data_IF_109533799505
#
_entry.id   IF_109533799505
#
_cell.length_a   1.000
_cell.length_b   1.000
_cell.length_c   1.000
_cell.angle_alpha   90.00
_cell.angle_beta   90.00
_cell.angle_gamma   90.00
#
_symmetry.space_group_name_H-M   'P 1'
#
loop_
_entity.id
_entity.type
_entity.pdbx_description
1 polymer ?
#
# COMPACT_ATOMS: atom_id res chain seq x y z
N UNK A 1 26.03 -18.71 -50.50
CA UNK A 1 25.42 -18.50 -49.21
C UNK A 1 26.19 -18.87 -47.93
N UNK A 2 27.29 -18.03 -47.81
CA UNK A 2 28.41 -18.59 -46.58
C UNK A 2 28.95 -17.54 -45.60
N UNK A 3 28.89 -16.29 -46.15
CA UNK A 3 29.00 -15.20 -44.87
C UNK A 3 28.65 -14.57 -44.76
N UNK A 4 26.60 -14.84 -44.77
CA UNK A 4 25.37 -14.03 -44.12
C UNK A 4 25.56 -13.95 -42.82
N UNK A 5 26.05 -15.59 -42.83
CA UNK A 5 26.18 -16.39 -41.00
C UNK A 5 26.90 -16.01 -40.23
N UNK A 6 27.42 -15.45 -40.33
CA UNK A 6 28.70 -15.28 -39.70
C UNK A 6 28.86 -13.86 -38.91
N UNK A 7 27.91 -12.86 -39.38
CA UNK A 7 28.01 -11.54 -38.85
C UNK A 7 27.12 -11.82 -37.77
N UNK A 8 25.72 -12.69 -38.23
CA UNK A 8 24.60 -12.79 -36.87
C UNK A 8 25.15 -13.18 -35.30
N UNK A 9 26.25 -13.91 -35.70
CA UNK A 9 26.73 -14.30 -34.13
C UNK A 9 27.74 -13.90 -33.16
N UNK A 10 28.25 -12.71 -34.00
CA UNK A 10 29.64 -11.51 -33.15
C UNK A 10 28.98 -10.23 -32.54
N UNK A 11 27.16 -9.89 -32.67
CA UNK A 11 26.48 -9.10 -32.36
C UNK A 11 25.79 -9.76 -30.95
N UNK A 12 25.80 -11.14 -30.57
CA UNK A 12 25.36 -11.64 -29.96
C UNK A 12 26.52 -11.70 -28.13
N UNK A 13 27.83 -11.36 -28.55
CA UNK A 13 28.91 -11.75 -27.28
C UNK A 13 29.73 -10.18 -27.10
N UNK A 14 28.35 -8.86 -26.52
CA UNK A 14 29.08 -7.91 -26.55
C UNK A 14 28.62 -6.76 -25.60
N UNK A 15 26.96 -7.78 -24.47
CA UNK A 15 26.49 -7.20 -23.42
C UNK A 15 25.85 -8.02 -22.35
N UNK A 16 27.14 -8.80 -22.08
CA UNK A 16 27.21 -9.39 -20.42
C UNK A 16 28.50 -9.65 -19.46
N UNK A 17 28.68 -8.33 -19.26
CA UNK A 17 29.53 -7.90 -18.17
C UNK A 17 29.45 -6.73 -16.89
N UNK A 18 28.26 -7.07 -16.29
CA UNK A 18 28.29 -6.39 -15.34
C UNK A 18 27.35 -6.79 -13.94
N UNK A 19 27.80 -7.20 -12.80
CA UNK A 19 27.60 -7.67 -11.46
C UNK A 19 28.26 -8.78 -10.54
N UNK A 20 28.63 -8.52 -9.36
CA UNK A 20 29.19 -9.45 -8.21
C UNK A 20 30.61 -9.19 -8.52
N UNK A 21 31.63 -8.41 -7.36
CA UNK A 21 31.49 -8.87 -6.13
C UNK A 21 32.91 -7.96 -5.44
N UNK A 22 33.19 -7.78 -3.93
CA UNK A 22 32.19 -7.42 -2.68
C UNK A 22 33.18 -7.40 -1.26
N UNK A 23 32.43 -6.74 -0.11
CA UNK A 23 32.70 -7.16 1.18
C UNK A 23 34.06 -6.52 2.02
N UNK A 24 33.78 -6.03 3.06
CA UNK A 24 34.49 -5.92 4.01
C UNK A 24 35.79 -4.81 4.17
N UNK A 25 36.44 -4.02 5.02
CA UNK A 25 36.28 -4.21 6.31
C UNK A 25 36.02 -2.82 7.23
N UNK A 26 36.07 -3.22 8.59
CA UNK A 26 36.14 -2.26 9.36
C UNK A 26 37.31 -1.41 10.23
N UNK A 27 36.77 0.05 11.05
CA UNK A 27 37.35 -0.08 12.13
C UNK A 27 38.04 1.25 12.53
N UNK A 28 37.16 2.06 13.96
CA UNK A 28 37.93 2.96 14.23
C UNK A 28 37.98 4.18 13.76
N UNK A 29 38.00 5.41 14.83
CA UNK A 29 38.18 5.69 15.87
C UNK A 29 37.52 6.66 16.77
N UNK A 30 37.65 7.24 18.06
CA UNK A 30 36.83 7.28 18.78
C UNK A 30 37.06 8.91 18.94
N UNK A 31 36.71 9.83 20.09
CA UNK A 31 36.81 10.71 21.20
C UNK A 31 36.78 12.00 20.33
N UNK A 32 36.10 13.42 20.11
CA UNK A 32 35.83 13.88 22.25
C UNK A 32 36.74 14.87 22.70
N UNK A 33 36.10 16.30 22.53
CA UNK A 33 36.55 17.10 23.28
C UNK A 33 35.57 18.32 23.03
N UNK A 34 35.05 18.57 24.31
CA UNK A 34 34.22 19.71 25.04
C UNK A 34 35.17 20.79 25.67
N UNK A 35 35.10 21.97 25.05
CA UNK A 35 35.73 23.19 25.40
C UNK A 35 35.35 25.04 24.88
N UNK A 36 34.87 25.48 26.12
CA UNK A 36 34.38 26.71 25.88
C UNK A 36 35.12 27.80 26.26
N UNK A 37 35.77 28.81 25.95
CA UNK A 37 35.91 29.70 26.29
C UNK A 37 35.68 30.84 25.29
N UNK A 38 35.74 32.56 26.25
CA UNK A 38 35.13 33.30 25.35
C UNK A 38 35.89 34.44 25.16
N UNK A 39 35.78 35.69 24.05
CA UNK A 39 36.17 36.75 24.18
C UNK A 39 36.17 37.29 22.83
N UNK A 40 35.74 38.55 22.71
CA UNK A 40 35.43 40.13 23.36
C UNK A 40 36.63 41.02 22.39
N UNK A 41 35.81 41.83 21.51
CA UNK A 41 35.84 43.15 21.21
C UNK A 41 35.25 43.82 20.18
N UNK A 42 34.74 45.64 19.85
CA UNK A 42 34.73 46.34 20.74
C UNK A 42 34.79 47.77 19.55
N UNK A 43 33.46 48.08 19.20
CA UNK A 43 33.60 49.74 18.67
C UNK A 43 32.30 50.03 18.91
N UNK A 44 31.96 51.15 19.91
CA UNK A 44 31.91 52.47 19.38
C UNK A 44 31.51 53.42 18.58
N UNK A 45 30.07 54.07 18.62
CA UNK A 45 29.77 54.90 19.94
C UNK A 45 28.67 56.07 19.44
N UNK A 46 27.83 56.26 20.10
CA UNK A 46 26.48 57.60 19.61
C UNK A 46 25.64 57.76 21.03
N UNK A 47 26.07 59.05 20.82
CA UNK A 47 24.97 59.26 22.52
C UNK A 47 23.38 59.68 22.09
N UNK A 48 22.32 59.69 22.45
CA UNK A 48 21.33 60.72 22.95
C UNK A 48 20.70 60.35 24.25
N UNK A 49 20.61 61.16 25.20
CA UNK A 49 19.43 61.15 26.18
C UNK A 49 18.59 62.00 26.26
N UNK A 50 17.23 61.76 26.26
CA UNK A 50 15.72 62.50 26.78
C UNK A 50 15.19 61.73 27.34
N UNK A 51 14.09 62.68 28.22
CA UNK A 51 13.66 61.91 29.38
C UNK A 51 11.47 62.30 29.34
N UNK A 52 11.04 60.82 30.07
CA UNK A 52 9.87 61.39 30.72
C UNK A 52 8.78 61.51 29.87
N UNK A 53 7.56 60.79 29.75
CA UNK A 53 6.85 61.05 31.13
C UNK A 53 5.30 59.84 30.45
N UNK A 54 4.99 58.88 31.62
CA UNK A 54 3.03 58.74 31.62
C UNK A 54 2.84 57.96 30.39
N UNK A 55 1.67 57.40 31.17
CA UNK A 55 0.66 56.43 31.65
C UNK A 55 -0.10 55.81 31.51
N UNK A 56 -0.18 54.55 31.28
CA UNK A 56 -1.56 53.60 31.62
C UNK A 56 -1.08 52.15 31.07
N UNK A 57 -1.36 51.43 32.23
CA UNK A 57 -2.67 50.80 32.40
C UNK A 57 -3.49 49.98 31.68
N UNK A 58 -4.43 48.60 31.65
CA UNK A 58 -4.28 47.62 33.09
C UNK A 58 -4.12 46.31 32.46
N UNK A 59 -4.17 45.38 33.55
CA UNK A 59 -3.88 44.34 33.13
C UNK A 59 -5.10 42.84 32.70
N UNK A 60 -4.49 41.99 32.23
CA UNK A 60 -5.88 40.39 32.41
C UNK A 60 -7.42 40.73 32.02
N UNK A 61 -6.65 40.02 30.57
CA UNK A 61 -8.36 39.70 30.03
C UNK A 61 -8.22 38.38 29.66
N UNK A 62 -9.14 37.67 30.13
CA UNK A 62 -8.91 35.76 29.91
C UNK A 62 -8.79 35.48 28.64
N UNK A 63 -8.19 34.17 28.47
CA UNK A 63 -9.02 33.63 27.02
C UNK A 63 -9.89 32.77 27.27
N UNK A 64 -11.19 33.24 26.62
CA UNK A 64 -12.20 32.49 26.39
C UNK A 64 -12.07 31.57 25.56
N UNK A 65 -12.47 30.18 25.69
CA UNK A 65 -12.32 28.99 25.18
C UNK A 65 -13.80 29.00 24.24
N UNK A 66 -13.68 29.31 23.03
CA UNK A 66 -14.98 28.80 22.35
C UNK A 66 -15.38 27.74 22.12
N UNK A 67 -16.28 26.92 23.38
CA UNK A 67 -16.92 25.49 23.29
C UNK A 67 -17.95 25.75 21.96
N UNK A 68 -17.48 25.32 20.94
CA UNK A 68 -18.18 25.09 19.48
C UNK A 68 -18.75 23.42 19.97
N UNK A 69 -19.80 23.71 20.15
CA UNK A 69 -20.82 22.76 20.85
C UNK A 69 -21.75 22.37 19.59
N UNK A 70 -20.87 21.35 18.48
CA UNK A 70 -21.49 21.27 17.65
C UNK A 70 -22.24 19.49 18.17
N UNK A 71 -23.66 19.06 17.79
CA UNK A 71 -24.37 18.44 18.47
C UNK A 71 -23.84 17.03 17.83
N UNK A 72 -23.76 16.03 18.95
CA UNK A 72 -23.66 14.60 18.53
C UNK A 72 -25.04 14.31 18.07
N UNK A 73 -25.04 14.32 16.82
CA UNK A 73 -26.26 13.64 15.76
C UNK A 73 -25.44 12.32 16.30
N UNK A 74 -26.36 10.84 16.37
CA UNK A 74 -25.94 9.61 16.60
C UNK A 74 -26.36 8.74 15.58
N UNK A 75 -25.27 9.60 14.72
CA UNK A 75 -24.67 8.42 13.66
C UNK A 75 -23.74 8.04 13.61
N UNK A 76 -23.58 6.64 13.92
CA UNK A 76 -21.90 5.85 14.18
C UNK A 76 -21.49 5.70 12.90
N UNK A 77 -21.60 6.22 11.91
CA UNK A 77 -20.83 5.97 10.79
C UNK A 77 -19.78 6.24 10.42
N UNK A 78 -19.02 4.75 10.58
CA UNK A 78 -17.31 4.53 10.04
C UNK A 78 -16.89 5.97 11.07
N UNK A 79 -16.08 5.13 12.26
CA UNK A 79 -15.05 5.84 12.99
C UNK A 79 -13.75 6.15 12.22
N UNK A 80 -13.50 5.59 11.60
CA UNK A 80 -12.26 5.79 10.26
C UNK A 80 -12.14 6.94 9.98
N UNK A 81 -13.71 7.87 9.53
CA UNK A 81 -13.67 9.01 8.85
C UNK A 81 -13.50 10.40 9.75
N UNK A 82 -13.12 9.86 10.77
CA UNK A 82 -13.26 11.48 11.99
C UNK A 82 -11.26 11.18 12.18
N UNK A 83 -10.60 10.45 11.83
CA UNK A 83 -8.93 10.17 12.30
C UNK A 83 -8.21 11.46 11.30
N UNK A 84 -7.43 11.88 12.02
CA UNK A 84 -6.46 12.86 11.04
C UNK A 84 -5.45 11.90 9.30
N UNK A 85 -5.75 12.62 8.48
CA UNK A 85 -4.89 11.94 6.95
C UNK A 85 -3.09 12.04 7.36
N UNK A 86 -2.90 12.66 8.46
CA UNK A 86 -1.42 12.40 9.09
C UNK A 86 -1.28 13.04 10.37
N UNK A 87 -0.55 12.17 10.86
CA UNK A 87 0.21 11.96 12.66
C UNK A 87 1.35 11.25 12.53
N UNK A 88 2.36 11.68 13.70
CA UNK A 88 3.23 10.64 14.07
C UNK A 88 2.95 10.34 15.92
N UNK A 89 3.30 8.72 16.10
CA UNK A 89 3.10 8.69 17.20
C UNK A 89 4.31 8.27 17.69
N UNK A 90 4.64 7.96 19.36
CA UNK A 90 5.75 6.91 19.69
C UNK A 90 5.82 5.65 19.43
N UNK A 91 7.01 4.97 19.56
CA UNK A 91 6.76 3.66 19.72
C UNK A 91 6.29 3.19 20.37
N UNK A 92 5.06 3.03 21.44
CA UNK A 92 4.30 2.31 22.42
C UNK A 92 3.10 2.37 21.32
N UNK A 93 3.14 2.51 20.01
CA UNK A 93 1.95 2.39 19.49
C UNK A 93 2.38 1.23 18.43
N UNK A 94 1.33 0.53 17.81
CA UNK A 94 1.53 -0.46 17.21
C UNK A 94 1.44 -0.02 15.52
N UNK A 95 1.66 -0.60 14.75
CA UNK A 95 1.44 -0.64 13.72
C UNK A 95 -0.06 -0.81 13.24
N UNK A 96 -1.15 -0.26 12.47
CA UNK A 96 -2.49 -0.92 12.16
C UNK A 96 -2.26 -2.02 11.18
N UNK A 97 -3.59 -2.92 11.24
CA UNK A 97 -3.46 -3.84 10.24
C UNK A 97 -5.19 -3.58 9.42
N UNK A 98 -5.10 -4.43 8.22
CA UNK A 98 -6.27 -4.35 7.60
C UNK A 98 -6.64 -6.30 7.71
N UNK A 99 -7.54 -6.44 7.85
CA UNK A 99 -8.25 -8.26 7.76
C UNK A 99 -8.91 -8.43 6.59
N UNK A 100 -9.07 -9.04 5.89
CA UNK A 100 -10.04 -9.65 4.81
C UNK A 100 -10.84 -10.46 5.70
N UNK A 101 -12.07 -10.34 5.80
CA UNK A 101 -13.31 -10.70 6.29
C UNK A 101 -13.89 -11.77 4.85
N UNK A 102 -14.49 -11.22 3.90
CA UNK A 102 -14.22 -11.74 2.47
C UNK A 102 -13.68 -11.62 1.16
N UNK A 103 -13.18 -12.79 1.02
CA UNK A 103 -13.27 -14.17 0.71
C UNK A 103 -12.67 -14.63 1.94
N UNK A 104 -13.24 -15.43 2.75
CA UNK A 104 -12.63 -16.11 4.17
C UNK A 104 -11.39 -16.76 3.50
N UNK A 105 -10.07 -16.99 3.62
CA UNK A 105 -9.23 -17.76 3.53
C UNK A 105 -9.25 -18.97 4.37
N UNK A 106 -9.52 -20.24 3.96
CA UNK A 106 -9.55 -21.25 4.91
C UNK A 106 -7.43 -21.89 4.82
N UNK A 107 -7.19 -22.02 6.19
CA UNK A 107 -5.97 -22.64 5.71
C UNK A 107 -5.40 -24.12 5.18
N UNK A 108 -6.54 -24.53 4.70
CA UNK A 108 -6.99 -25.51 3.87
C UNK A 108 -7.28 -25.61 2.23
N UNK A 109 -7.94 -24.46 2.78
CA UNK A 109 -9.08 -23.90 0.95
C UNK A 109 -8.56 -22.74 0.58
N UNK A 110 -7.91 -21.81 -0.21
CA UNK A 110 -8.25 -21.07 -0.88
C UNK A 110 -9.68 -20.47 -1.60
N UNK A 111 -10.34 -19.54 -1.56
CA UNK A 111 -11.39 -19.18 -2.29
C UNK A 111 -11.15 -19.48 -3.52
N UNK A 112 -12.01 -20.39 -4.73
CA UNK A 112 -11.86 -20.09 -6.10
C UNK A 112 -12.69 -19.80 -6.92
N UNK A 113 -12.77 -19.07 -7.46
CA UNK A 113 -13.26 -17.99 -8.65
C UNK A 113 -13.33 -18.78 -10.60
N UNK A 114 -14.17 -18.72 -10.87
CA UNK A 114 -14.32 -18.86 -12.39
C UNK A 114 -13.74 -17.33 -13.16
N UNK A 115 -12.50 -17.65 -14.47
CA UNK A 115 -12.17 -16.70 -15.01
C UNK A 115 -13.44 -16.79 -16.08
N UNK A 116 -14.55 -15.56 -15.85
CA UNK A 116 -15.52 -15.31 -16.94
C UNK A 116 -15.72 -13.96 -16.91
N UNK A 117 -16.03 -13.37 -17.71
CA UNK A 117 -16.33 -11.62 -17.75
C UNK A 117 -17.36 -11.36 -17.02
N UNK A 118 -18.38 -12.14 -16.39
CA UNK A 118 -19.53 -12.09 -15.60
C UNK A 118 -19.06 -12.42 -14.38
N UNK A 119 -18.17 -12.88 -14.14
CA UNK A 119 -17.61 -13.06 -12.71
C UNK A 119 -16.89 -11.66 -11.72
N UNK A 120 -17.33 -11.57 -10.73
CA UNK A 120 -17.29 -10.62 -10.08
C UNK A 120 -16.25 -10.98 -8.18
N UNK A 121 -15.64 -10.64 -7.88
CA UNK A 121 -14.59 -10.99 -6.34
C UNK A 121 -15.02 -9.83 -6.03
N UNK A 122 -15.55 -9.98 -5.08
CA UNK A 122 -16.25 -9.62 -3.76
C UNK A 122 -15.06 -8.98 -2.45
N UNK A 123 -14.60 -8.07 -2.26
CA UNK A 123 -13.43 -8.00 -0.71
C UNK A 123 -13.95 -7.52 -0.03
N UNK A 124 -13.93 -7.79 1.49
CA UNK A 124 -14.58 -6.64 2.37
C UNK A 124 -13.73 -7.42 3.58
N UNK A 125 -13.21 -5.79 4.09
CA UNK A 125 -12.07 -6.04 5.36
C UNK A 125 -12.34 -5.05 6.65
N UNK A 126 -12.21 -5.38 7.85
CA UNK A 126 -11.86 -4.45 8.83
C UNK A 126 -10.45 -4.26 9.32
N UNK A 127 -10.51 -3.29 9.59
CA UNK A 127 -8.99 -2.36 10.22
C UNK A 127 -9.25 -2.75 11.47
N UNK A 128 -7.79 -2.54 12.23
CA UNK A 128 -7.27 -2.98 13.71
C UNK A 128 -6.10 -1.90 13.99
N UNK A 129 -6.87 -0.93 14.94
CA UNK A 129 -5.60 -0.40 15.80
C UNK A 129 -5.36 0.96 14.68
N UNK A 130 -6.25 1.60 13.57
CA UNK A 130 -5.80 1.90 12.88
C UNK A 130 -6.23 4.04 13.67
N UNK A 131 -5.05 4.72 13.64
CA UNK A 131 -5.07 5.97 14.62
C UNK A 131 -4.95 7.35 12.89
N UNK A 132 -4.20 6.40 12.38
CA UNK A 132 -4.32 7.98 11.13
C UNK A 132 -5.22 6.63 9.92
N UNK A 133 -5.84 7.57 8.99
CA UNK A 133 -6.66 7.58 7.82
C UNK A 133 -5.83 7.32 6.76
N UNK A 134 -5.65 6.65 5.87
CA UNK A 134 -5.11 6.60 4.75
C UNK A 134 -5.69 7.79 3.95
N UNK A 135 -4.97 8.02 2.93
CA UNK A 135 -5.70 8.76 1.89
C UNK A 135 -6.30 8.53 0.94
N UNK A 136 -5.58 7.45 0.13
CA UNK A 136 -5.89 6.17 -0.56
C UNK A 136 -5.55 4.93 -0.61
N UNK A 137 -6.39 3.89 -0.82
CA UNK A 137 -6.49 2.70 -0.61
C UNK A 137 -6.34 2.22 -1.75
N UNK A 138 -5.09 1.43 -1.97
CA UNK A 138 -4.98 0.84 -3.90
C UNK A 138 -5.06 -0.98 -3.21
N UNK A 139 -6.00 -1.96 -3.57
CA UNK A 139 -6.73 -2.88 -3.83
C UNK A 139 -6.18 -3.47 -4.84
N UNK A 140 -4.77 -4.82 -5.10
CA UNK A 140 -4.13 -5.27 -6.20
C UNK A 140 -4.42 -6.98 -5.58
N UNK A 141 -3.77 -7.90 -6.43
CA UNK A 141 -3.49 -8.82 -7.33
C UNK A 141 -2.95 -8.95 -7.62
N UNK A 142 -1.48 -9.66 -6.66
CA UNK A 142 -0.08 -10.65 -8.06
C UNK A 142 -0.43 -12.11 -8.14
N UNK A 143 -0.40 -11.87 -9.87
CA UNK A 143 -0.56 -13.38 -9.98
C UNK A 143 0.53 -14.65 -10.34
N UNK A 144 0.57 -15.40 -10.54
CA UNK A 144 1.45 -16.68 -10.46
C UNK A 144 3.08 -16.09 -11.18
N UNK A 145 3.06 -15.76 -12.23
CA UNK A 145 4.43 -14.86 -13.37
C UNK A 145 4.37 -13.43 -12.43
N UNK A 146 3.79 -13.03 -11.21
CA UNK A 146 4.19 -11.84 -10.98
C UNK A 146 3.81 -10.74 -11.46
N UNK A 147 2.89 -10.82 -12.15
CA UNK A 147 2.31 -9.38 -12.72
C UNK A 147 1.24 -9.08 -11.67
N UNK A 148 1.52 -7.74 -11.90
CA UNK A 148 0.54 -6.78 -10.26
C UNK A 148 -0.65 -6.31 -11.16
N UNK A 149 -1.80 -6.88 -10.95
CA UNK A 149 -3.25 -6.23 -11.05
C UNK A 149 -3.76 -5.65 -10.04
N UNK A 150 -3.65 -3.73 -10.44
CA UNK A 150 -4.16 -2.81 -10.06
C UNK A 150 -5.60 -3.33 -10.08
N UNK A 151 -6.86 -3.81 -8.79
CA UNK A 151 -8.02 -4.21 -9.00
C UNK A 151 -8.84 -2.35 -8.69
N UNK A 152 -8.47 -1.62 -8.24
CA UNK A 152 -9.30 -0.87 -7.68
C UNK A 152 -8.37 0.15 -6.68
N UNK A 153 -8.81 1.46 -6.93
CA UNK A 153 -8.11 2.35 -6.37
C UNK A 153 -8.97 2.92 -5.18
N UNK A 154 -9.59 3.27 -4.16
CA UNK A 154 -10.38 3.56 -2.93
C UNK A 154 -10.26 5.17 -1.84
N UNK A 155 -11.03 5.33 -1.68
CA UNK A 155 -11.09 6.23 -0.32
C UNK A 155 -10.43 5.66 0.43
N UNK A 156 -9.17 6.33 1.69
CA UNK A 156 -9.00 5.40 2.81
C UNK A 156 -10.20 5.22 3.73
N UNK A 157 -10.93 5.23 3.82
CA UNK A 157 -12.01 4.62 4.76
C UNK A 157 -12.75 3.60 4.23
N UNK A 158 -12.76 3.29 2.69
CA UNK A 158 -13.74 2.14 2.14
C UNK A 158 -12.97 0.66 3.13
N UNK A 159 -13.95 -0.07 2.65
CA UNK A 159 -13.91 -1.24 3.85
C UNK A 159 -14.30 -2.46 2.66
N UNK A 160 -15.23 -2.10 1.76
CA UNK A 160 -14.87 -3.75 0.72
C UNK A 160 -14.55 -2.72 -0.58
N UNK A 161 -14.45 -3.63 -1.73
CA UNK A 161 -14.27 -3.24 -3.16
C UNK A 161 -14.69 -4.59 -4.06
N UNK A 162 -14.95 -4.59 -4.89
CA UNK A 162 -15.58 -5.48 -5.98
C UNK A 162 -14.59 -5.71 -7.34
N UNK A 163 -14.22 -6.33 -7.74
CA UNK A 163 -13.28 -6.91 -8.61
C UNK A 163 -14.02 -7.37 -10.07
N UNK A 164 -14.60 -6.75 -11.18
CA UNK A 164 -15.13 -7.43 -12.20
C UNK A 164 -14.26 -7.74 -12.74
N UNK A 165 -14.31 -8.72 -13.52
CA UNK A 165 -12.91 -9.65 -14.22
C UNK A 165 -12.85 -9.14 -15.44
N UNK A 166 -14.00 -8.76 -15.90
CA UNK A 166 -14.48 -7.73 -17.25
C UNK A 166 -13.67 -6.47 -17.38
N UNK A 167 -13.41 -6.10 -16.16
CA UNK A 167 -11.79 -4.85 -16.52
C UNK A 167 -10.85 -5.35 -16.74
N UNK A 168 -10.10 -6.23 -16.87
CA UNK A 168 -8.87 -6.89 -16.83
C UNK A 168 -8.51 -6.23 -18.57
N UNK A 169 -7.24 -6.06 -18.22
CA UNK A 169 -6.96 -5.73 -19.93
C UNK A 169 -6.43 -6.59 -20.73
N UNK A 170 -7.20 -6.84 -21.79
CA UNK A 170 -6.84 -7.53 -22.87
C UNK A 170 -4.90 -8.00 -23.33
N UNK A 171 -4.59 -7.11 -22.83
CA UNK A 171 -2.77 -7.43 -22.95
C UNK A 171 -2.32 -8.10 -21.57
N UNK A 172 -2.99 -8.20 -20.95
CA UNK A 172 -2.39 -8.98 -19.40
C UNK A 172 -3.79 -9.90 -19.53
N UNK A 173 -4.19 -10.98 -19.90
CA UNK A 173 -5.40 -11.55 -19.42
C UNK A 173 -5.17 -12.35 -17.86
N UNK A 174 -6.09 -12.81 -17.28
CA UNK A 174 -5.85 -13.32 -16.70
C UNK A 174 -5.39 -14.93 -17.02
N UNK A 175 -5.02 -15.30 -16.11
CA UNK A 175 -4.36 -17.01 -15.98
C UNK A 175 -5.00 -17.97 -14.50
N UNK A 176 -4.73 -18.95 -15.06
CA UNK A 176 -4.78 -20.07 -13.81
C UNK A 176 -4.09 -19.96 -12.76
N UNK A 177 -4.40 -20.51 -11.51
CA UNK A 177 -3.91 -20.29 -10.37
C UNK A 177 -3.73 -19.58 -9.08
N UNK A 178 -2.69 -19.70 -8.01
CA UNK A 178 -3.24 -18.86 -7.36
C UNK A 178 -2.61 -17.30 -7.26
N UNK A 179 -3.23 -16.25 -7.11
CA UNK A 179 -3.46 -14.93 -6.75
C UNK A 179 -3.27 -14.43 -5.56
N UNK A 180 -2.06 -14.00 -4.99
CA UNK A 180 -1.72 -12.76 -3.67
C UNK A 180 -2.35 -11.82 -3.96
N UNK A 181 -3.55 -11.44 -3.06
CA UNK A 181 -4.43 -9.93 -2.76
C UNK A 181 -3.44 -9.30 -1.94
N UNK A 182 -3.49 -7.96 -2.23
CA UNK A 182 -2.71 -6.48 -1.69
C UNK A 182 -3.53 -5.70 -1.56
N UNK A 183 -3.54 -5.03 -0.36
CA UNK A 183 -3.99 -4.22 0.15
C UNK A 183 -3.25 -3.31 0.91
N UNK A 184 -2.59 -1.69 0.42
CA UNK A 184 -2.07 -0.88 1.36
C UNK A 184 -2.59 0.49 0.87
N UNK A 185 -1.32 1.08 1.56
CA UNK A 185 -2.04 2.68 2.00
C UNK A 185 -1.45 3.55 0.33
N UNK A 186 -1.71 5.03 0.21
CA UNK A 186 -0.85 5.82 -0.40
C UNK A 186 0.60 5.86 -0.44
N UNK A 187 1.56 5.27 0.49
CA UNK A 187 2.71 5.00 0.49
C UNK A 187 3.42 3.71 0.26
N UNK A 188 2.37 2.84 -0.86
CA UNK A 188 2.60 1.88 -1.58
C UNK A 188 3.24 -0.05 -0.72
N UNK A 189 3.01 -1.15 -1.09
CA UNK A 189 3.00 -2.53 -0.80
C UNK A 189 4.47 -2.46 -0.18
N UNK A 190 5.67 -1.21 -0.57
CA UNK A 190 7.13 -1.72 0.31
C UNK A 190 7.28 -0.52 1.48
N UNK A 191 6.21 0.49 1.83
CA UNK A 191 6.11 1.25 3.02
C UNK A 191 6.74 0.41 4.38
N UNK A 192 7.05 1.07 5.15
CA UNK A 192 7.83 0.56 6.35
C UNK A 192 6.45 1.06 7.65
N UNK A 193 6.42 0.14 8.24
CA UNK A 193 5.60 -0.35 9.31
C UNK A 193 6.15 1.00 10.26
N UNK A 194 4.45 2.12 10.33
CA UNK A 194 4.53 3.27 11.36
C UNK A 194 3.29 2.95 11.88
N UNK A 195 3.75 3.80 13.74
CA UNK A 195 2.72 3.38 14.43
C UNK A 195 1.26 4.16 14.08
N UNK A 196 0.23 3.22 14.32
CA UNK A 196 -1.00 3.90 13.89
C UNK A 196 -1.50 4.03 12.48
N UNK A 197 -0.45 4.00 11.91
CA UNK A 197 -0.37 3.46 10.15
C UNK A 197 -1.21 2.27 9.22
N UNK A 198 -1.20 2.54 8.41
CA UNK A 198 -2.00 0.79 7.72
C UNK A 198 -0.45 0.29 7.17
N UNK A 199 -0.25 -0.55 7.60
CA UNK A 199 0.81 -1.45 7.25
C UNK A 199 0.11 -2.61 5.79
N UNK A 200 0.89 -2.56 5.07
CA UNK A 200 0.34 -3.39 3.57
C UNK A 200 0.28 -5.00 4.02
N UNK A 201 -1.08 -5.41 3.78
CA UNK A 201 -1.79 -6.68 3.79
C UNK A 201 -1.80 -7.50 2.64
N UNK A 202 -1.21 -8.73 2.80
CA UNK A 202 -0.88 -9.69 1.58
C UNK A 202 -1.32 -11.24 2.02
N UNK A 203 -2.15 -11.16 3.10
CA UNK A 203 -1.94 -12.63 4.06
C UNK A 203 -3.27 -13.10 2.70
N UNK A 204 -4.18 -12.63 2.19
CA UNK A 204 -5.37 -13.41 1.18
C UNK A 204 -4.46 -13.54 -0.30
N UNK A 205 -4.97 -14.96 -0.28
CA UNK A 205 -4.50 -15.94 -1.57
C UNK A 205 -5.80 -16.44 -1.89
N UNK A 206 -5.91 -16.06 -3.33
CA UNK A 206 -7.20 -16.48 -4.21
C UNK A 206 -6.68 -17.47 -5.10
N UNK A 207 -7.52 -18.28 -5.39
CA UNK A 207 -7.56 -19.64 -6.78
C UNK A 207 -8.33 -18.67 -7.92
N UNK A 208 -7.97 -19.01 -9.34
CA UNK A 208 -8.64 -18.62 -10.61
C UNK A 208 -8.30 -20.23 -11.06
N UNK A 209 -9.35 -20.16 -11.80
CA UNK A 209 -10.12 -21.38 -12.65
C UNK A 209 -10.90 -21.18 -14.17
N UNK A 210 -10.40 -21.76 -15.06
CA UNK A 210 -11.12 -21.61 -16.34
C UNK A 210 -12.02 -23.16 -16.34
N UNK A 211 -13.37 -23.30 -16.34
CA UNK A 211 -14.50 -23.53 -16.83
C UNK A 211 -14.43 -24.65 -17.98
N UNK A 212 -13.50 -25.62 -18.13
CA UNK A 212 -13.90 -26.58 -19.74
C UNK A 212 -15.27 -26.37 -20.23
N UNK A 213 -15.93 -25.98 -21.45
CA UNK A 213 -17.07 -25.63 -22.37
C UNK A 213 -17.73 -27.88 -22.04
N UNK A 214 -18.48 -27.83 -21.35
CA UNK A 214 -19.05 -28.88 -21.48
C UNK A 214 -19.86 -29.41 -22.89
N UNK A 215 -19.02 -30.08 -23.48
CA UNK A 215 -19.72 -30.05 -25.16
C UNK A 215 -20.72 -31.98 -24.75
N UNK A 216 -21.88 -31.40 -24.47
CA UNK A 216 -23.05 -32.76 -24.84
C UNK A 216 -22.22 -33.85 -25.71
N UNK A 217 -21.90 -34.97 -25.32
CA UNK A 217 -21.67 -36.16 -26.26
C UNK A 217 -22.17 -36.38 -27.44
N UNK A 218 -22.14 -35.82 -28.42
CA UNK A 218 -23.11 -36.04 -29.62
C UNK A 218 -22.37 -37.66 -30.28
N UNK A 219 -22.63 -38.67 -30.17
CA UNK A 219 -21.82 -39.44 -30.24
C UNK A 219 -22.26 -41.26 -30.01
N UNK A 220 -23.96 -41.17 -29.42
CA UNK A 220 -24.42 -42.72 -28.84
C UNK A 220 -24.95 -43.05 -30.05
N UNK A 221 -24.39 -43.22 -31.38
CA UNK A 221 -25.38 -43.69 -32.26
C UNK A 221 -25.31 -45.43 -32.07
N UNK A 222 -26.93 -45.50 -31.62
CA UNK A 222 -27.39 -46.54 -31.53
C UNK A 222 -27.40 -48.31 -32.35
N UNK A 223 -26.34 -48.31 -32.45
CA UNK A 223 -26.33 -49.65 -33.45
C UNK A 223 -27.32 -51.02 -33.10
N UNK A 224 -28.44 -50.71 -33.69
CA UNK A 224 -29.41 -51.71 -34.03
C UNK A 224 -28.83 -52.89 -34.65
N UNK A 225 -28.60 -53.91 -33.99
CA UNK A 225 -27.89 -55.30 -34.73
C UNK A 225 -29.57 -55.89 -34.44
N UNK A 226 -29.85 -56.00 -35.94
CA UNK A 226 -30.83 -56.82 -36.18
C UNK A 226 -30.79 -58.61 -36.55
N UNK A 227 -31.06 -59.33 -35.29
CA UNK A 227 -30.48 -60.57 -35.36
C UNK A 227 -31.59 -60.86 -37.04
N UNK A 228 -31.03 -62.04 -37.55
CA UNK A 228 -31.83 -62.56 -38.61
C UNK A 228 -32.45 -64.23 -38.14
#
# INVERSE_FOLDING_TARGET
>A
MRLLFQLFTFVCLLIQTLSAQSVVQSSSVAQSVIQSVAQTTAAVSGSAVATTAAAAAASSGAAVAASNNTSVDSAAANSIAALPTSASYGNSVYAASATFVTPTASKSVSPLYRIDSSENVTFVWSFTNLLVRPTNLTLAAVAPNKVTYTITSLDGTATSATWGLSNVPAASPLMMGMYQVQLYDQRGISASYSPGWLAPVTTLTIAFYSAESYVTPTGSKRYIYKCA
#
